data_IF_088063512051
#
_entry.id   IF_088063512051
#
_cell.length_a   1.000
_cell.length_b   1.000
_cell.length_c   1.000
_cell.angle_alpha   90.00
_cell.angle_beta   90.00
_cell.angle_gamma   90.00
#
_symmetry.space_group_name_H-M   'P 1'
#
loop_
_entity.id
_entity.type
_entity.pdbx_description
1 polymer ?
#
# COMPACT_ATOMS: atom_id res chain seq x y z
N UNK A 1 -5.91 -18.46 32.40
CA UNK A 1 -7.31 -19.00 32.27
C UNK A 1 -8.23 -17.38 32.85
N UNK A 2 -8.54 -17.94 34.10
CA UNK A 2 -9.50 -17.14 34.49
C UNK A 2 -9.43 -15.83 34.31
N UNK A 3 -8.72 -14.74 34.72
CA UNK A 3 -8.13 -13.34 34.62
C UNK A 3 -8.19 -12.94 32.81
N UNK A 4 -7.61 -13.55 31.94
CA UNK A 4 -7.82 -13.18 30.69
C UNK A 4 -9.42 -13.33 29.89
N UNK A 5 -9.88 -14.47 30.63
CA UNK A 5 -11.82 -14.24 30.63
C UNK A 5 -12.40 -13.23 31.13
N UNK A 6 -12.52 -12.86 32.17
CA UNK A 6 -12.58 -11.34 33.03
C UNK A 6 -12.12 -10.27 32.04
N UNK A 7 -10.92 -10.25 31.99
CA UNK A 7 -10.20 -9.13 30.93
C UNK A 7 -11.55 -8.75 29.51
N UNK A 8 -11.39 -9.56 29.36
CA UNK A 8 -12.35 -9.97 27.83
C UNK A 8 -13.59 -9.57 28.35
N UNK A 9 -14.39 -10.45 29.21
CA UNK A 9 -15.89 -9.60 29.55
C UNK A 9 -16.06 -8.40 29.65
N UNK A 10 -15.27 -8.03 30.48
CA UNK A 10 -15.14 -6.54 30.90
C UNK A 10 -14.75 -5.46 29.70
N UNK A 11 -13.61 -5.94 29.04
CA UNK A 11 -13.94 -5.69 27.63
C UNK A 11 -15.03 -5.12 26.99
N UNK A 12 -15.41 -6.49 26.66
CA UNK A 12 -17.17 -6.47 25.53
C UNK A 12 -18.11 -5.58 26.39
N UNK A 13 -18.12 -5.85 27.58
CA UNK A 13 -19.21 -4.98 28.46
C UNK A 13 -18.55 -3.34 28.54
N UNK A 14 -17.63 -2.91 28.56
CA UNK A 14 -17.22 -1.70 28.42
C UNK A 14 -17.49 -1.07 26.85
N UNK A 15 -17.16 -1.94 26.03
CA UNK A 15 -17.32 -1.70 24.57
C UNK A 15 -19.07 -1.31 24.44
N UNK A 16 -20.11 -1.86 24.66
CA UNK A 16 -21.56 -1.85 25.09
C UNK A 16 -21.73 -0.69 24.97
N UNK A 17 -21.20 -0.62 26.52
CA UNK A 17 -21.27 0.83 27.49
C UNK A 17 -20.95 1.76 26.72
N UNK A 18 -20.09 2.27 25.98
CA UNK A 18 -19.66 3.04 25.11
C UNK A 18 -20.57 3.63 24.09
N UNK A 19 -21.21 2.40 22.70
CA UNK A 19 -21.84 2.45 21.63
C UNK A 19 -23.04 2.73 22.36
N UNK A 20 -23.12 2.35 23.63
CA UNK A 20 -24.87 2.79 24.09
C UNK A 20 -24.82 4.01 24.39
N UNK A 21 -24.08 4.47 24.94
CA UNK A 21 -23.63 6.15 24.77
C UNK A 21 -23.46 7.02 23.90
N UNK A 22 -22.68 6.44 23.07
CA UNK A 22 -22.35 7.21 21.69
C UNK A 22 -23.94 7.51 20.89
N UNK A 23 -24.61 6.42 21.14
CA UNK A 23 -25.57 6.24 20.26
C UNK A 23 -26.93 6.91 20.51
N UNK A 24 -26.90 7.05 22.33
CA UNK A 24 -27.62 7.70 23.03
C UNK A 24 -27.64 9.34 22.68
N UNK A 25 -26.28 9.62 22.64
CA UNK A 25 -25.84 11.18 22.19
C UNK A 25 -26.57 11.41 21.15
N UNK A 26 -26.29 10.60 19.86
CA UNK A 26 -26.36 10.63 18.35
C UNK A 26 -28.05 10.85 18.35
N UNK A 27 -28.85 10.16 19.14
CA UNK A 27 -29.76 9.79 18.68
C UNK A 27 -30.87 11.34 19.37
N UNK A 28 -30.50 12.05 20.82
CA UNK A 28 -30.28 13.09 21.48
C UNK A 28 -30.48 13.96 20.14
N UNK A 29 -29.50 14.36 20.01
CA UNK A 29 -28.93 15.46 18.95
C UNK A 29 -29.44 15.57 17.37
N UNK A 30 -29.80 13.92 16.88
CA UNK A 30 -30.60 14.16 15.98
C UNK A 30 -32.14 14.69 16.38
N UNK A 31 -32.96 13.78 17.73
CA UNK A 31 -33.93 14.97 17.86
C UNK A 31 -33.91 16.49 18.26
N UNK A 32 -33.29 16.50 18.44
CA UNK A 32 -33.12 18.41 18.52
C UNK A 32 -32.95 19.03 17.77
N UNK A 33 -32.31 18.31 16.58
CA UNK A 33 -31.88 18.77 15.56
C UNK A 33 -33.42 18.83 14.53
N UNK A 34 -34.14 18.33 14.54
CA UNK A 34 -35.77 18.69 14.20
C UNK A 34 -35.30 17.82 12.39
N UNK A 35 -34.60 17.16 12.06
CA UNK A 35 -34.31 16.43 10.72
C UNK A 35 -33.52 17.14 9.68
N UNK A 36 -33.77 18.55 10.57
CA UNK A 36 -32.92 19.53 9.17
C UNK A 36 -31.17 19.06 9.38
N UNK A 37 -30.79 18.22 8.35
CA UNK A 37 -29.74 17.58 8.36
C UNK A 37 -28.44 18.80 8.27
N UNK A 38 -29.11 19.54 7.70
CA UNK A 38 -27.69 20.84 7.72
C UNK A 38 -27.41 21.74 8.08
N UNK A 39 -28.35 22.08 9.53
CA UNK A 39 -27.64 22.13 10.93
C UNK A 39 -26.88 21.50 11.74
N UNK A 40 -27.14 19.81 11.47
CA UNK A 40 -25.73 19.69 11.96
C UNK A 40 -24.60 19.77 11.42
N UNK A 41 -24.31 19.96 10.43
CA UNK A 41 -23.08 19.97 9.83
C UNK A 41 -22.82 21.88 9.84
N UNK A 42 -23.53 22.72 10.57
CA UNK A 42 -22.97 24.14 11.26
C UNK A 42 -21.91 23.93 12.22
N UNK A 43 -20.97 24.60 11.97
CA UNK A 43 -19.98 24.43 13.19
C UNK A 43 -20.43 25.41 14.63
N UNK A 44 -21.71 25.41 14.95
CA UNK A 44 -22.32 26.09 15.61
C UNK A 44 -23.22 24.65 16.82
N UNK A 45 -22.46 24.71 17.92
CA UNK A 45 -22.27 23.62 18.95
C UNK A 45 -22.54 22.39 18.46
N UNK A 46 -23.45 21.64 18.14
CA UNK A 46 -24.08 20.45 17.96
C UNK A 46 -22.77 19.56 16.53
N UNK A 47 -22.00 20.33 15.83
CA UNK A 47 -21.36 19.81 15.19
C UNK A 47 -19.86 19.52 15.51
N UNK A 48 -19.96 20.47 16.64
CA UNK A 48 -18.46 19.82 17.65
C UNK A 48 -18.58 18.49 18.08
N UNK A 49 -20.22 18.06 18.61
CA UNK A 49 -20.46 17.24 19.51
C UNK A 49 -20.46 15.65 18.54
N UNK A 50 -20.87 15.84 17.46
CA UNK A 50 -20.76 14.60 16.24
C UNK A 50 -19.03 14.42 15.56
N UNK A 51 -18.40 15.75 15.42
CA UNK A 51 -16.72 15.58 15.01
C UNK A 51 -16.31 15.01 16.65
N UNK A 52 -16.65 14.95 17.55
CA UNK A 52 -15.68 14.49 18.55
C UNK A 52 -16.36 12.92 19.04
N UNK A 53 -17.83 12.79 18.72
CA UNK A 53 -18.70 11.46 18.01
C UNK A 53 -17.83 10.78 17.11
N UNK A 54 -17.70 11.01 16.03
CA UNK A 54 -16.71 10.75 14.86
C UNK A 54 -15.48 10.55 15.41
N UNK A 55 -14.83 11.61 15.56
CA UNK A 55 -13.11 11.00 16.31
C UNK A 55 -13.03 10.44 17.38
N UNK A 56 -13.67 10.28 18.03
CA UNK A 56 -14.03 9.01 19.14
C UNK A 56 -13.85 7.61 18.43
N UNK A 57 -15.06 7.01 17.59
CA UNK A 57 -15.29 6.15 16.44
C UNK A 57 -14.13 6.21 16.20
N UNK A 58 -13.59 6.86 15.27
CA UNK A 58 -12.91 6.55 14.19
C UNK A 58 -11.01 6.52 15.25
N UNK A 59 -10.88 6.90 16.29
CA UNK A 59 -9.66 6.91 17.29
C UNK A 59 -10.34 5.39 17.48
N UNK A 60 -10.85 4.49 18.26
CA UNK A 60 -11.41 3.55 18.48
C UNK A 60 -11.22 2.73 17.23
N UNK A 61 -12.11 2.79 16.19
CA UNK A 61 -11.22 1.38 15.23
C UNK A 61 -9.83 1.90 14.87
N UNK A 62 -8.85 2.80 14.57
CA UNK A 62 -7.63 2.83 15.01
C UNK A 62 -6.77 2.12 16.05
N UNK A 63 -6.68 2.23 17.22
CA UNK A 63 -6.49 2.49 18.18
C UNK A 63 -6.73 1.19 18.78
N UNK A 64 -7.38 0.54 18.82
CA UNK A 64 -8.25 -1.21 19.38
C UNK A 64 -7.88 -2.31 18.51
N UNK A 65 -7.88 -1.56 16.52
CA UNK A 65 -7.64 -2.27 15.90
C UNK A 65 -6.02 -2.67 15.40
N UNK A 66 -5.26 -1.97 16.00
CA UNK A 66 -3.56 -2.21 15.79
C UNK A 66 -2.91 -2.70 17.19
N UNK A 67 -3.67 -3.19 18.71
CA UNK A 67 -3.26 -3.50 19.20
C UNK A 67 -3.28 -5.15 19.68
N UNK A 68 -2.82 -5.74 18.38
CA UNK A 68 -2.70 -7.38 18.43
C UNK A 68 -1.34 -7.70 18.01
N UNK A 69 0.20 -6.96 17.97
CA UNK A 69 1.07 -7.73 17.31
C UNK A 69 1.99 -8.27 18.74
N UNK A 70 1.71 -9.17 18.71
CA UNK A 70 2.91 -9.80 19.88
C UNK A 70 4.17 -9.31 20.30
N UNK A 71 4.77 -8.68 19.40
CA UNK A 71 6.17 -7.78 19.16
C UNK A 71 6.18 -6.50 20.14
N UNK A 72 4.55 -6.13 20.20
CA UNK A 72 4.69 -4.63 21.18
C UNK A 72 4.99 -4.86 22.58
N UNK A 73 4.64 -5.73 23.08
CA UNK A 73 4.93 -5.96 24.55
C UNK A 73 5.95 -6.48 25.25
N UNK A 74 7.24 -6.54 24.16
CA UNK A 74 8.55 -6.65 24.74
C UNK A 74 9.11 -4.57 24.92
N UNK A 75 8.56 -3.47 23.64
CA UNK A 75 8.71 -2.67 23.44
C UNK A 75 7.99 -1.60 24.31
N UNK A 76 7.13 -2.08 24.89
CA UNK A 76 6.41 -0.91 25.83
C UNK A 76 5.33 -1.64 27.37
N UNK A 77 6.47 -1.52 28.14
CA UNK A 77 6.72 -2.83 29.20
C UNK A 77 5.79 -2.24 30.34
N UNK A 78 5.10 -0.70 30.23
CA UNK A 78 3.75 -0.23 30.64
C UNK A 78 2.79 -0.21 30.39
N UNK A 79 2.25 0.14 29.00
CA UNK A 79 1.30 -0.07 28.05
C UNK A 79 1.34 -2.08 27.99
N UNK A 80 2.21 -2.48 28.03
CA UNK A 80 1.57 -4.67 27.94
C UNK A 80 1.11 -4.71 29.02
N UNK A 81 1.43 -3.70 30.48
CA UNK A 81 1.01 -4.52 31.35
C UNK A 81 -0.81 -4.82 31.83
N UNK A 82 -0.90 -5.88 32.54
CA UNK A 82 -2.47 -6.18 32.88
C UNK A 82 -3.30 -5.36 33.76
N UNK A 83 -1.80 -4.15 34.59
CA UNK A 83 -3.07 -2.88 35.27
C UNK A 83 -2.78 -1.82 34.22
N UNK A 84 -2.48 -1.70 33.06
CA UNK A 84 -2.84 -0.54 32.26
C UNK A 84 -3.81 -1.11 31.33
N UNK A 85 -3.69 -2.48 31.03
CA UNK A 85 -5.13 -3.54 30.09
C UNK A 85 -6.29 -3.20 30.67
N UNK A 86 -6.47 -3.16 32.27
CA UNK A 86 -7.34 -3.22 33.05
C UNK A 86 -8.01 -1.65 33.15
N UNK A 87 -7.15 -0.84 33.36
CA UNK A 87 -7.20 0.78 33.48
C UNK A 87 -7.96 1.15 31.73
N UNK A 88 -7.16 0.55 31.21
CA UNK A 88 -7.64 1.39 29.62
C UNK A 88 -9.18 0.15 29.44
N UNK A 89 -9.07 -0.81 29.76
CA UNK A 89 -11.04 -1.28 29.47
C UNK A 89 -11.59 -0.62 30.03
N UNK A 90 -11.39 -0.38 32.03
CA UNK A 90 -12.37 0.33 32.75
C UNK A 90 -12.85 2.05 32.37
N UNK A 91 -12.16 2.41 31.22
CA UNK A 91 -12.28 3.77 31.23
C UNK A 91 -13.80 4.45 30.78
N UNK A 92 -14.31 4.22 30.32
CA UNK A 92 -15.74 4.01 30.04
C UNK A 92 -16.65 4.00 31.58
N UNK A 93 -16.47 3.05 32.24
CA UNK A 93 -16.92 3.19 33.50
C UNK A 93 -16.35 4.27 34.50
N UNK A 94 -15.00 4.88 34.33
CA UNK A 94 -14.99 5.89 34.83
C UNK A 94 -15.67 6.71 34.25
N UNK A 95 -15.42 6.69 33.02
CA UNK A 95 -16.36 7.80 32.94
C UNK A 95 -17.96 7.98 32.78
N UNK A 96 -18.04 7.00 33.37
CA UNK A 96 -19.68 7.48 33.98
C UNK A 96 -20.18 7.90 35.49
N UNK A 97 -18.65 7.48 36.22
CA UNK A 97 -18.47 7.78 37.51
C UNK A 97 -18.11 9.13 37.40
N UNK A 98 -17.39 9.74 36.42
CA UNK A 98 -17.15 11.20 36.09
C UNK A 98 -18.61 11.71 35.72
N UNK A 99 -19.13 11.23 35.13
CA UNK A 99 -20.68 11.90 34.73
C UNK A 99 -21.77 12.00 35.52
N UNK A 100 -21.68 10.45 36.28
CA UNK A 100 -22.32 10.83 37.51
C UNK A 100 -22.03 11.69 38.65
N UNK A 101 -20.99 12.39 39.11
CA UNK A 101 -20.38 13.23 39.77
C UNK A 101 -20.58 14.36 39.58
N UNK A 102 -20.32 14.72 37.94
CA UNK A 102 -20.77 16.13 37.44
C UNK A 102 -22.16 16.45 37.54
N UNK A 103 -23.14 15.42 37.82
CA UNK A 103 -24.24 15.48 37.42
C UNK A 103 -24.74 16.09 39.05
N UNK A 104 -24.20 15.76 39.91
CA UNK A 104 -24.69 16.07 41.33
C UNK A 104 -25.81 17.08 41.72
N UNK A 105 -26.98 17.36 41.99
CA UNK A 105 -27.65 17.91 41.66
C UNK A 105 -28.80 18.89 40.94
N UNK A 106 -28.88 17.59 39.35
CA UNK A 106 -29.91 17.92 38.56
C UNK A 106 -30.92 17.31 38.94
N UNK A 107 -32.05 17.58 38.58
CA UNK A 107 -33.65 17.32 38.96
C UNK A 107 -34.21 16.66 37.46
N UNK A 108 -33.60 16.74 36.35
CA UNK A 108 -34.19 15.88 35.42
C UNK A 108 -33.34 14.54 34.86
N UNK A 109 -33.87 13.64 34.82
CA UNK A 109 -33.67 12.09 34.21
C UNK A 109 -32.62 12.54 32.75
N UNK A 110 -33.58 13.05 31.83
CA UNK A 110 -32.63 13.71 30.82
C UNK A 110 -31.15 13.61 30.96
N UNK A 111 -31.28 14.67 31.62
CA UNK A 111 -30.25 15.69 31.88
C UNK A 111 -29.01 14.59 32.91
N UNK A 112 -29.42 14.17 33.59
CA UNK A 112 -28.76 13.51 34.67
C UNK A 112 -27.77 12.02 33.61
N UNK A 113 -28.97 11.54 32.55
CA UNK A 113 -28.40 10.43 31.69
C UNK A 113 -27.41 10.87 30.32
N UNK A 114 -27.75 12.49 30.22
CA UNK A 114 -26.81 13.06 28.86
C UNK A 114 -25.39 13.60 29.38
N UNK A 115 -25.47 13.57 30.91
CA UNK A 115 -23.88 14.00 31.70
C UNK A 115 -23.48 12.77 31.98
N UNK A 116 -23.97 11.53 32.00
CA UNK A 116 -23.40 10.56 32.22
C UNK A 116 -22.56 9.94 30.94
N UNK A 117 -23.80 9.86 29.59
CA UNK A 117 -22.77 9.64 28.12
C UNK A 117 -21.83 10.46 27.77
N UNK A 118 -21.64 12.06 28.68
CA UNK A 118 -21.18 12.86 28.04
C UNK A 118 -19.78 12.77 28.79
N UNK A 119 -19.89 12.25 30.05
CA UNK A 119 -18.70 12.04 30.98
C UNK A 119 -17.86 10.74 30.70
N UNK A 120 -18.53 9.44 29.90
CA UNK A 120 -18.27 8.71 29.46
C UNK A 120 -17.12 8.97 28.06
N UNK A 121 -18.03 9.61 26.97
CA UNK A 121 -17.43 9.97 25.96
C UNK A 121 -15.81 10.75 26.52
N UNK A 122 -16.08 12.05 27.82
CA UNK A 122 -14.79 12.79 27.81
C UNK A 122 -13.96 12.06 28.15
N UNK A 123 -13.90 10.97 29.22
CA UNK A 123 -13.23 10.26 29.58
C UNK A 123 -12.35 9.82 29.07
N UNK A 124 -12.80 9.02 28.09
CA UNK A 124 -12.55 8.30 27.07
C UNK A 124 -11.62 8.95 26.10
N UNK A 125 -12.56 10.07 25.50
CA UNK A 125 -10.97 9.98 24.83
C UNK A 125 -10.17 10.89 25.49
N UNK A 126 -10.15 11.52 26.64
CA UNK A 126 -8.66 12.22 27.67
C UNK A 126 -7.99 10.86 27.40
N UNK A 127 -8.38 9.84 27.95
CA UNK A 127 -7.46 8.95 27.91
C UNK A 127 -6.81 8.10 26.75
N UNK A 128 -7.63 8.28 25.71
CA UNK A 128 -7.40 7.41 23.99
C UNK A 128 -6.12 8.60 23.50
N UNK A 129 -6.69 9.70 23.47
CA UNK A 129 -6.02 10.72 22.80
C UNK A 129 -4.88 11.41 23.20
N UNK A 130 -4.98 11.98 24.69
CA UNK A 130 -4.08 12.40 25.58
C UNK A 130 -2.86 11.74 26.47
N UNK A 131 -3.66 10.60 27.03
CA UNK A 131 -3.11 9.76 28.17
C UNK A 131 -2.11 8.28 27.41
N UNK A 132 -3.25 8.45 26.48
CA UNK A 132 -2.49 6.92 26.13
C UNK A 132 -0.76 7.58 25.07
N UNK A 133 -0.83 8.67 24.13
CA UNK A 133 0.08 9.09 23.48
C UNK A 133 0.97 9.31 24.69
N UNK A 134 0.75 9.92 25.68
CA UNK A 134 1.60 10.47 27.03
C UNK A 134 2.53 10.02 27.76
N UNK A 135 2.08 8.41 27.86
CA UNK A 135 2.16 6.95 28.31
C UNK A 135 3.66 6.49 27.56
N UNK A 136 2.92 6.79 25.85
CA UNK A 136 4.27 6.11 24.90
C UNK A 136 5.42 6.98 24.84
N UNK A 137 5.06 8.37 25.04
CA UNK A 137 6.17 8.85 24.83
C UNK A 137 6.86 8.48 25.83
N UNK A 138 6.47 8.57 27.41
CA UNK A 138 7.14 8.33 28.25
C UNK A 138 7.94 7.05 28.54
N UNK A 139 7.63 6.37 27.93
CA UNK A 139 7.95 4.86 27.64
C UNK A 139 9.15 4.67 27.02
N UNK A 140 9.35 5.50 25.72
CA UNK A 140 10.55 5.79 24.93
C UNK A 140 11.80 6.69 25.69
N UNK A 141 11.41 6.98 26.72
CA UNK A 141 12.73 7.70 27.59
C UNK A 141 12.92 6.53 28.63
N UNK A 142 12.21 5.11 28.59
CA UNK A 142 12.72 4.26 29.37
C UNK A 142 14.03 3.34 28.32
N UNK A 143 15.35 3.11 28.94
CA UNK A 143 16.68 2.68 28.63
C UNK A 143 16.58 1.38 27.89
N UNK A 144 15.07 0.41 28.46
CA UNK A 144 15.08 -0.77 27.74
C UNK A 144 14.44 -0.62 26.56
N UNK A 145 13.17 0.14 26.38
CA UNK A 145 12.73 0.51 25.20
C UNK A 145 13.53 0.61 23.81
N UNK A 146 14.24 1.69 24.22
CA UNK A 146 15.40 2.34 23.30
C UNK A 146 16.15 0.91 22.57
N UNK A 147 16.68 0.26 23.47
CA UNK A 147 17.56 -0.93 23.31
C UNK A 147 17.06 -1.92 22.52
N UNK A 148 15.53 -2.40 22.53
CA UNK A 148 14.58 -2.69 21.42
C UNK A 148 14.90 -2.14 20.30
N UNK A 149 14.18 -0.98 19.77
CA UNK A 149 13.86 -0.12 19.15
C UNK A 149 15.23 0.47 18.02
N UNK A 150 16.21 0.52 18.66
CA UNK A 150 17.45 0.01 17.69
C UNK A 150 17.81 -0.94 17.08
N UNK A 151 17.85 -2.33 17.84
CA UNK A 151 17.66 -3.53 17.72
C UNK A 151 16.76 -4.05 15.95
N UNK A 152 15.54 -3.26 16.64
CA UNK A 152 14.72 -3.62 15.25
C UNK A 152 15.02 -2.50 13.95
N UNK A 153 15.88 -1.54 14.33
CA UNK A 153 16.16 -0.57 13.24
C UNK A 153 17.30 -1.41 12.68
N UNK A 154 18.09 -1.79 13.31
CA UNK A 154 19.69 -2.73 12.70
C UNK A 154 19.34 -4.23 11.96
N UNK A 155 17.96 -5.07 12.94
CA UNK A 155 17.43 -6.34 11.59
C UNK A 155 16.55 -5.49 10.43
N UNK A 156 16.03 -4.19 10.59
CA UNK A 156 15.11 -4.31 9.51
C UNK A 156 16.25 -4.05 8.51
N UNK A 157 17.23 -2.82 8.99
CA UNK A 157 18.32 -2.37 7.94
C UNK A 157 19.30 -3.51 7.37
N UNK A 158 19.34 -4.19 7.68
CA UNK A 158 20.33 -5.92 7.59
C UNK A 158 19.52 -6.59 6.29
N UNK A 159 18.00 -6.85 6.82
CA UNK A 159 16.78 -7.52 5.85
C UNK A 159 16.54 -6.37 4.55
N UNK A 160 17.06 -4.91 4.34
CA UNK A 160 16.94 -4.36 3.20
C UNK A 160 17.88 -4.54 2.52
N UNK A 161 19.37 -4.69 3.49
CA UNK A 161 20.55 -4.85 2.84
C UNK A 161 20.90 -5.86 1.84
N UNK A 162 20.30 -7.05 2.70
CA UNK A 162 19.99 -8.77 1.95
C UNK A 162 19.21 -8.97 0.75
N UNK A 163 17.86 -8.23 0.79
CA UNK A 163 17.33 -7.68 -0.25
C UNK A 163 17.83 -7.07 -1.21
N UNK A 164 18.39 -6.32 -1.22
CA UNK A 164 19.02 -5.23 -2.01
C UNK A 164 20.62 -6.28 -2.68
N UNK A 165 20.87 -6.68 -2.13
CA UNK A 165 22.17 -7.82 -2.07
C UNK A 165 21.62 -8.87 -3.14
N UNK A 166 20.73 -9.10 -2.93
CA UNK A 166 20.00 -10.49 -3.93
C UNK A 166 19.11 -10.04 -4.78
N UNK A 167 18.75 -8.93 -5.03
CA UNK A 167 18.25 -8.14 -6.32
C UNK A 167 19.18 -7.76 -7.12
N UNK A 168 20.66 -7.03 -6.91
CA UNK A 168 21.58 -7.01 -7.44
C UNK A 168 21.74 -8.63 -7.88
N UNK A 169 22.74 -9.22 -7.63
CA UNK A 169 23.11 -10.70 -7.95
C UNK A 169 22.04 -11.21 -8.88
N UNK A 170 20.49 -11.13 -8.92
CA UNK A 170 19.44 -11.87 -9.79
C UNK A 170 19.59 -10.36 -11.14
N UNK A 171 19.48 -9.56 -10.63
CA UNK A 171 20.00 -8.92 -12.08
C UNK A 171 21.27 -9.14 -12.86
N UNK A 172 22.28 -9.11 -12.04
CA UNK A 172 23.59 -9.18 -12.71
C UNK A 172 23.39 -10.82 -13.69
N UNK A 173 22.76 -11.75 -12.67
CA UNK A 173 22.81 -13.03 -13.27
C UNK A 173 21.57 -13.03 -15.02
N UNK A 174 20.54 -11.99 -15.01
CA UNK A 174 19.98 -11.78 -15.50
C UNK A 174 20.53 -10.66 -16.92
N UNK A 175 21.15 -9.89 -16.59
CA UNK A 175 21.91 -9.10 -17.61
C UNK A 175 22.77 -10.27 -18.20
N UNK A 176 24.04 -11.04 -17.68
CA UNK A 176 24.92 -12.07 -18.12
C UNK A 176 24.57 -13.04 -19.21
N UNK A 177 23.33 -13.54 -18.72
CA UNK A 177 22.19 -14.17 -19.56
C UNK A 177 21.63 -13.51 -20.72
N UNK A 178 21.49 -12.76 -20.70
CA UNK A 178 21.10 -11.60 -21.64
C UNK A 178 22.02 -11.25 -22.68
N UNK A 179 23.33 -10.98 -22.26
CA UNK A 179 24.16 -11.14 -23.10
C UNK A 179 24.83 -11.99 -23.32
N UNK A 180 24.67 -13.26 -23.07
CA UNK A 180 24.64 -14.83 -24.01
C UNK A 180 24.18 -14.75 -24.92
N UNK A 181 22.80 -14.77 -24.63
CA UNK A 181 21.90 -15.06 -25.58
C UNK A 181 21.75 -13.90 -26.91
N UNK A 182 22.26 -12.88 -26.90
CA UNK A 182 22.34 -11.66 -27.48
C UNK A 182 23.23 -12.13 -28.78
N UNK A 183 24.42 -12.59 -28.20
CA UNK A 183 25.67 -13.13 -28.97
C UNK A 183 25.42 -14.00 -29.71
N UNK A 184 24.82 -15.11 -29.43
CA UNK A 184 23.95 -16.30 -30.06
C UNK A 184 22.94 -15.59 -30.92
N UNK A 185 22.50 -15.14 -30.88
CA UNK A 185 21.54 -14.51 -31.62
C UNK A 185 21.83 -13.70 -32.52
N UNK A 186 23.08 -12.70 -32.66
CA UNK A 186 23.66 -12.26 -33.45
C UNK A 186 24.25 -12.62 -34.59
N UNK A 187 25.37 -14.05 -34.17
CA UNK A 187 25.91 -15.23 -34.59
C UNK A 187 24.65 -15.84 -35.64
N UNK A 188 23.57 -16.16 -35.18
CA UNK A 188 22.40 -16.95 -35.93
C UNK A 188 21.73 -16.54 -37.09
N UNK A 189 21.32 -15.05 -36.49
CA UNK A 189 20.58 -14.04 -37.22
C UNK A 189 21.36 -13.39 -38.85
N UNK A 190 22.74 -13.22 -38.38
CA UNK A 190 23.71 -12.33 -39.37
C UNK A 190 23.21 -12.72 -40.50
N UNK A 191 23.47 -14.18 -40.99
CA UNK A 191 23.08 -14.60 -42.40
C UNK A 191 21.61 -14.01 -42.75
N UNK A 192 20.81 -13.96 -42.07
CA UNK A 192 19.16 -13.69 -42.31
C UNK A 192 19.11 -11.71 -42.64
N UNK A 193 20.10 -11.47 -41.77
CA UNK A 193 20.28 -9.77 -41.88
C UNK A 193 20.85 -9.44 -42.95
N UNK A 194 21.95 -10.09 -43.53
CA UNK A 194 21.95 -9.97 -44.89
C UNK A 194 21.57 -10.17 -45.85
N UNK A 195 20.54 -11.36 -45.50
CA UNK A 195 19.48 -11.59 -47.17
C UNK A 195 18.57 -10.67 -47.19
N UNK A 196 18.26 -9.99 -45.92
CA UNK A 196 16.77 -8.99 -45.38
C UNK A 196 17.51 -7.52 -46.27
N UNK A 197 19.03 -7.15 -46.01
CA UNK A 197 19.42 -6.21 -46.42
C UNK A 197 19.62 -5.95 -47.37
N UNK A 198 19.44 -7.31 -48.51
CA UNK A 198 19.57 -7.88 -49.79
C UNK A 198 18.17 -7.26 -50.19
N UNK A 199 17.34 -7.83 -49.61
CA UNK A 199 16.32 -7.74 -50.47
C UNK A 199 15.95 -5.87 -50.39
N UNK A 200 16.22 -5.08 -49.20
CA UNK A 200 15.96 -4.09 -48.82
C UNK A 200 16.63 -3.17 -50.02
N UNK A 201 17.45 -3.31 -50.44
CA UNK A 201 18.76 -2.50 -50.99
C UNK A 201 18.88 -3.07 -52.96
N UNK A 202 17.82 -4.13 -52.96
CA UNK A 202 17.70 -4.76 -54.24
C UNK A 202 16.47 -3.94 -55.24
N UNK A 203 16.75 -3.51 -56.26
CA UNK A 203 15.46 -2.56 -57.07
C UNK A 203 15.14 -3.76 -57.85
N UNK A 204 13.97 -4.57 -56.93
CA UNK A 204 13.44 -5.85 -57.36
C UNK A 204 12.27 -5.19 -58.18
N UNK A 205 11.74 -5.70 -59.25
CA UNK A 205 10.42 -5.64 -60.08
C UNK A 205 9.32 -6.48 -59.68
N UNK A 206 9.59 -7.11 -58.77
CA UNK A 206 8.53 -8.10 -57.91
C UNK A 206 8.67 -7.81 -56.58
N UNK A 207 7.96 -7.53 -55.91
CA UNK A 207 7.72 -6.54 -55.02
C UNK A 207 7.58 -7.77 -53.70
N UNK A 208 6.40 -8.55 -54.24
CA UNK A 208 5.30 -9.68 -54.23
C UNK A 208 6.45 -10.62 -53.33
N UNK A 209 7.50 -10.68 -53.94
CA UNK A 209 8.66 -11.98 -53.94
C UNK A 209 9.21 -11.45 -52.50
N UNK A 210 9.55 -10.07 -52.49
CA UNK A 210 10.43 -9.91 -51.69
C UNK A 210 9.75 -9.71 -50.21
N UNK A 211 8.72 -9.33 -50.07
CA UNK A 211 7.44 -9.61 -49.11
C UNK A 211 7.44 -10.90 -48.80
N UNK A 212 7.51 -11.86 -49.48
CA UNK A 212 7.22 -13.21 -48.74
C UNK A 212 8.19 -13.90 -48.08
N UNK A 213 9.79 -13.19 -48.90
CA UNK A 213 10.64 -13.64 -48.25
C UNK A 213 11.26 -12.66 -47.24
N UNK A 214 10.77 -11.51 -46.99
CA UNK A 214 11.07 -10.88 -46.23
C UNK A 214 10.39 -11.34 -44.59
N UNK A 215 8.91 -12.05 -44.78
CA UNK A 215 8.26 -12.01 -43.72
C UNK A 215 8.50 -13.44 -43.32
N UNK A 216 9.02 -14.64 -44.43
CA UNK A 216 9.64 -16.11 -43.91
C UNK A 216 11.03 -15.89 -43.24
N UNK A 217 11.73 -14.62 -43.42
CA UNK A 217 12.94 -14.40 -42.57
C UNK A 217 12.31 -13.93 -40.78
N UNK A 218 11.35 -12.97 -41.34
CA UNK A 218 10.74 -12.64 -39.91
C UNK A 218 10.18 -13.23 -39.05
N UNK A 219 9.38 -14.66 -39.18
CA UNK A 219 9.05 -15.82 -39.00
C UNK A 219 10.02 -16.57 -38.12
N UNK A 220 10.57 -16.44 -38.93
CA UNK A 220 11.81 -17.55 -38.17
C UNK A 220 12.80 -16.97 -37.12
N UNK A 221 12.87 -15.52 -37.52
CA UNK A 221 13.38 -14.88 -36.34
C UNK A 221 12.55 -14.79 -35.52
N UNK A 222 11.28 -14.77 -35.20
CA UNK A 222 10.40 -14.57 -34.00
C UNK A 222 10.20 -16.15 -33.83
N UNK A 223 10.36 -17.74 -34.31
CA UNK A 223 10.11 -18.56 -33.85
C UNK A 223 11.45 -19.23 -32.76
N UNK A 224 12.74 -18.63 -33.17
CA UNK A 224 13.47 -18.65 -32.70
C UNK A 224 14.10 -17.38 -31.35
N UNK A 225 13.74 -16.55 -30.81
CA UNK A 225 13.74 -15.79 -30.10
C UNK A 225 12.52 -14.67 -30.02
N UNK A 226 11.69 -14.56 -30.44
CA UNK A 226 10.63 -13.80 -30.25
C UNK A 226 10.75 -12.71 -30.59
N UNK A 227 10.32 -11.32 -29.62
CA UNK A 227 10.60 -10.10 -30.64
C UNK A 227 11.55 -9.52 -30.41
N UNK A 228 12.38 -10.45 -29.22
CA UNK A 228 13.83 -9.20 -29.20
C UNK A 228 14.72 -9.72 -30.66
N UNK A 229 14.58 -11.13 -30.86
CA UNK A 229 15.41 -11.69 -31.99
C UNK A 229 14.86 -10.30 -33.21
N UNK A 230 13.39 -10.33 -33.76
CA UNK A 230 13.39 -9.80 -34.75
C UNK A 230 13.56 -8.26 -34.75
N UNK A 231 13.90 -7.80 -33.43
CA UNK A 231 14.40 -6.46 -33.06
C UNK A 231 15.92 -6.22 -33.62
N UNK A 232 16.25 -7.17 -32.96
CA UNK A 232 17.86 -7.32 -33.15
C UNK A 232 18.06 -7.69 -35.01
N UNK A 233 17.40 -8.50 -35.79
CA UNK A 233 17.14 -8.52 -37.02
C UNK A 233 17.25 -7.69 -37.64
N UNK A 234 16.29 -6.86 -37.57
CA UNK A 234 16.05 -5.15 -38.21
C UNK A 234 16.88 -4.61 -37.71
N UNK A 235 17.52 -3.85 -36.62
CA UNK A 235 18.85 -3.56 -35.95
C UNK A 235 19.84 -4.00 -37.30
N UNK A 236 20.14 -5.09 -36.90
CA UNK A 236 21.28 -5.69 -38.14
C UNK A 236 21.32 -5.52 -39.63
N UNK A 237 20.35 -5.15 -40.14
CA UNK A 237 20.25 -5.56 -41.29
C UNK A 237 19.57 -3.84 -42.06
N UNK A 238 19.27 -3.15 -40.83
CA UNK A 238 19.10 -1.49 -41.48
C UNK A 238 21.14 -0.99 -41.12
N UNK A 239 21.74 -1.61 -40.21
CA UNK A 239 23.05 -1.11 -39.96
C UNK A 239 24.07 -1.66 -40.84
N UNK A 240 24.00 -3.17 -41.55
CA UNK A 240 24.19 -3.33 -43.00
C UNK A 240 24.16 -2.45 -44.14
N UNK A 241 22.60 -2.37 -44.40
CA UNK A 241 22.23 -1.21 -44.97
C UNK A 241 23.29 0.36 -45.39
N UNK A 242 23.64 0.92 -44.00
CA UNK A 242 23.90 2.12 -43.87
C UNK A 242 25.42 2.28 -44.29
N UNK A 243 25.82 0.89 -43.62
CA UNK A 243 27.59 0.72 -43.75
C UNK A 243 27.95 0.43 -45.67
N UNK A 244 26.65 -0.19 -46.46
CA UNK A 244 26.77 0.12 -48.18
C UNK A 244 27.01 1.60 -48.67
N UNK A 245 26.42 2.73 -47.81
CA UNK A 245 26.61 3.82 -48.19
C UNK A 245 25.46 3.95 -49.37
N UNK A 246 24.53 3.33 -49.47
CA UNK A 246 23.32 3.33 -50.48
C UNK A 246 22.76 4.49 -49.95
N UNK A 247 22.54 5.41 -50.31
CA UNK A 247 22.26 7.19 -49.92
C UNK A 247 20.65 6.65 -50.39
N UNK A 248 19.79 5.96 -50.22
CA UNK A 248 18.51 6.47 -50.16
C UNK A 248 17.76 6.01 -48.94
N UNK A 249 16.77 6.89 -48.54
CA UNK A 249 15.82 6.74 -47.21
C UNK A 249 15.27 5.72 -47.23
N UNK A 250 15.97 4.17 -47.22
CA UNK A 250 15.82 2.96 -46.98
C UNK A 250 14.24 3.16 -45.69
N UNK A 251 13.33 3.73 -46.90
CA UNK A 251 11.98 3.58 -46.16
C UNK A 251 11.73 1.83 -45.15
N UNK A 252 11.54 1.99 -43.84
CA UNK A 252 11.46 1.00 -43.45
C UNK A 252 10.24 -0.15 -43.47
N UNK A 253 10.66 -0.80 -44.98
CA UNK A 253 9.80 -1.62 -45.20
C UNK A 253 9.48 -3.24 -44.84
N UNK A 254 10.35 -3.25 -43.95
CA UNK A 254 10.11 -4.28 -42.69
C UNK A 254 9.39 -4.29 -41.58
N UNK A 255 9.12 -2.71 -41.38
CA UNK A 255 8.05 -2.01 -40.65
C UNK A 255 6.90 -2.91 -41.15
N UNK A 256 6.85 -2.28 -42.67
CA UNK A 256 4.87 -2.71 -43.08
C UNK A 256 4.94 -3.86 -43.45
N UNK A 257 5.99 -5.07 -44.07
CA UNK A 257 6.04 -6.34 -44.07
C UNK A 257 5.55 -7.44 -42.90
N UNK A 258 5.97 -7.40 -41.58
CA UNK A 258 6.51 -8.12 -40.35
C UNK A 258 4.86 -7.51 -40.13
N UNK A 259 4.31 -6.20 -40.74
CA UNK A 259 2.62 -6.17 -39.41
C UNK A 259 2.35 -7.23 -39.33
N UNK A 260 1.74 -7.74 -37.63
CA UNK A 260 1.00 -8.98 -37.61
C UNK A 260 1.62 -9.95 -37.05
N UNK A 261 3.19 -9.66 -37.20
CA UNK A 261 3.73 -10.71 -36.60
C UNK A 261 4.28 -10.13 -35.00
N UNK A 262 3.64 -11.28 -34.10
CA UNK A 262 3.69 -10.92 -32.77
C UNK A 262 4.40 -9.49 -32.42
N UNK A 263 3.08 -7.95 -32.37
CA UNK A 263 3.54 -7.00 -31.95
C UNK A 263 4.84 -6.65 -31.43
N UNK A 264 5.68 -7.11 -32.47
CA UNK A 264 6.97 -6.38 -31.99
C UNK A 264 7.35 -5.04 -31.98
N UNK A 265 6.36 -4.04 -32.54
CA UNK A 265 6.55 -3.16 -32.34
C UNK A 265 6.66 -2.43 -31.39
N UNK A 266 5.42 -2.94 -30.08
CA UNK A 266 5.32 -2.65 -28.81
C UNK A 266 6.54 -2.54 -27.93
N UNK A 267 6.34 -1.41 -27.23
CA UNK A 267 7.98 -0.89 -26.44
C UNK A 267 7.85 -2.22 -25.42
N UNK A 268 9.60 -2.62 -24.68
CA UNK A 268 9.25 -2.94 -24.01
C UNK A 268 8.72 -2.81 -22.35
N UNK A 269 7.83 -3.96 -21.77
CA UNK A 269 7.50 -3.35 -20.36
C UNK A 269 8.65 -3.14 -19.63
N UNK A 270 8.73 -1.79 -19.64
CA UNK A 270 9.76 -1.53 -18.35
C UNK A 270 9.05 -2.06 -17.07
#
# INVERSE_FOLDING_TARGET
MKRRDELRIAHIASTIWFILCVGYILTLALRQAGVRWWVVFSLSGHGVLIALVLVSLYLFAIFRGISSSQKVHVEHPLTSTIYYAVFYVTTPFLGTLAGCLGMIGVKTINQFLLGIALGTLGVTFLVWVIVDPAIGLLEMLLPASRKHCVQRQAEAKAQREQKQQYRQRLLDKVLAAEDSDRRYWHETLKPQAEKLAALLTSETTDLRQAECEAVGIGVSAWQTGGVSCMRELRNMAIAICEQRNDNISVVDHISFWWDGIGNWRAAPLA
#
